data_IF_871153297584
#
_entry.id   IF_871153297584
#
_cell.length_a   1.000
_cell.length_b   1.000
_cell.length_c   1.000
_cell.angle_alpha   90.00
_cell.angle_beta   90.00
_cell.angle_gamma   90.00
#
_symmetry.space_group_name_H-M   'P 1'
#
loop_
_entity.id
_entity.type
_entity.pdbx_description
1 polymer ?
#
# COMPACT_ATOMS: atom_id res chain seq x y z
N UNK A 1 23.93 0.70 12.19
CA UNK A 1 23.87 0.26 10.63
C UNK A 1 22.25 0.02 10.31
N UNK A 2 21.51 0.36 9.49
CA UNK A 2 20.45 0.22 9.80
C UNK A 2 19.74 -1.42 9.17
N UNK A 3 19.43 -2.25 9.98
CA UNK A 3 18.93 -3.12 9.60
C UNK A 3 18.37 -3.20 8.17
N UNK A 4 18.54 -4.67 7.84
CA UNK A 4 18.12 -4.73 6.18
C UNK A 4 17.09 -4.24 6.46
N UNK A 5 16.05 -3.38 5.60
CA UNK A 5 14.89 -3.15 5.89
C UNK A 5 14.20 -4.10 4.24
N UNK A 6 13.61 -5.13 4.45
CA UNK A 6 13.47 -5.94 4.02
C UNK A 6 11.97 -6.02 3.06
N UNK A 7 10.95 -5.27 3.67
CA UNK A 7 9.50 -4.52 3.23
C UNK A 7 8.98 -3.15 4.03
N UNK A 8 8.52 -2.86 2.76
CA UNK A 8 7.96 -1.17 3.63
C UNK A 8 6.46 -1.10 2.78
N UNK A 9 5.61 -1.14 3.55
CA UNK A 9 4.24 -0.56 3.49
C UNK A 9 3.83 0.73 3.42
N UNK A 10 3.30 1.47 2.45
CA UNK A 10 3.12 3.04 1.96
C UNK A 10 1.34 2.81 1.88
N UNK A 11 0.65 3.36 3.20
CA UNK A 11 -0.40 3.84 3.44
C UNK A 11 -0.99 5.29 3.08
N UNK A 12 -1.79 4.98 2.13
CA UNK A 12 -2.18 6.07 1.35
C UNK A 12 -3.89 6.11 1.35
N UNK A 13 -4.71 6.66 2.03
CA UNK A 13 -5.65 6.57 1.92
C UNK A 13 -6.58 7.95 1.72
N UNK A 14 -6.01 8.96 1.08
CA UNK A 14 -6.86 9.77 0.39
C UNK A 14 -7.06 10.23 -0.78
N UNK A 15 -7.64 11.42 -1.29
CA UNK A 15 -7.86 11.65 -2.85
C UNK A 15 -6.69 10.95 -4.23
N UNK A 16 -7.39 11.10 -5.47
CA UNK A 16 -6.89 10.79 -6.51
C UNK A 16 -5.11 11.24 -6.55
N UNK A 17 -5.55 12.77 -6.72
CA UNK A 17 -3.98 13.31 -6.90
C UNK A 17 -3.13 12.98 -6.05
N UNK A 18 -3.71 12.56 -4.50
CA UNK A 18 -2.12 12.38 -3.56
C UNK A 18 -2.23 11.10 -3.96
N UNK A 19 -2.46 10.26 -4.75
CA UNK A 19 -1.77 8.82 -5.09
C UNK A 19 -1.06 8.81 -6.07
N UNK A 20 -1.05 9.65 -7.20
CA UNK A 20 0.25 10.14 -8.05
C UNK A 20 1.16 10.40 -7.37
N UNK A 21 1.10 11.43 -6.53
CA UNK A 21 2.60 11.64 -5.72
C UNK A 21 3.14 10.59 -4.88
N UNK A 22 2.96 9.36 -5.13
CA UNK A 22 3.09 8.36 -3.98
C UNK A 22 4.69 8.05 -5.42
N UNK A 23 4.45 8.04 -6.75
CA UNK A 23 5.73 7.60 -7.59
C UNK A 23 6.64 8.22 -7.56
N UNK A 24 7.36 9.33 -7.33
CA UNK A 24 8.37 9.75 -6.69
C UNK A 24 8.85 9.20 -5.19
N UNK A 25 7.59 9.57 -4.36
CA UNK A 25 8.04 8.37 -3.17
C UNK A 25 8.85 6.93 -3.35
N UNK A 26 8.12 5.99 -3.99
CA UNK A 26 8.29 4.64 -4.25
C UNK A 26 9.71 4.97 -4.85
N UNK A 27 9.68 5.70 -6.43
CA UNK A 27 11.58 6.07 -6.29
C UNK A 27 12.42 6.31 -5.36
N UNK A 28 12.36 7.09 -4.61
CA UNK A 28 13.12 7.62 -3.70
C UNK A 28 13.35 6.05 -2.61
N UNK A 29 12.59 5.35 -2.28
CA UNK A 29 12.15 4.33 -1.58
C UNK A 29 13.76 2.59 -2.27
N UNK A 30 13.44 3.29 -3.47
CA UNK A 30 14.05 1.74 -4.43
C UNK A 30 15.36 2.27 -4.23
N UNK A 31 15.67 3.50 -4.65
CA UNK A 31 16.89 4.39 -4.61
C UNK A 31 17.77 3.99 -3.14
N UNK A 32 17.51 4.17 -2.15
CA UNK A 32 17.94 3.90 -0.80
C UNK A 32 17.61 2.36 -0.30
N UNK A 33 16.66 1.70 -0.91
CA UNK A 33 16.46 0.19 -0.52
C UNK A 33 16.73 -0.83 -2.04
N UNK A 34 17.33 -0.94 -2.26
CA UNK A 34 17.00 -1.38 -3.81
C UNK A 34 16.16 -3.07 -3.59
N UNK A 35 16.43 -3.52 -2.59
CA UNK A 35 15.72 -5.18 -2.30
C UNK A 35 14.89 -5.22 -1.43
N UNK A 36 14.01 -3.80 -1.23
CA UNK A 36 12.78 -3.84 -0.14
C UNK A 36 11.62 -3.76 -1.11
N UNK A 37 11.19 -4.71 -0.59
CA UNK A 37 9.41 -5.00 -1.25
C UNK A 37 8.51 -4.02 -0.69
N UNK A 38 8.14 -3.13 -1.89
CA UNK A 38 7.24 -2.30 -1.24
C UNK A 38 5.77 -2.38 -1.56
N UNK A 39 5.20 -2.88 -0.87
CA UNK A 39 3.57 -2.81 -0.32
C UNK A 39 2.69 -1.68 -0.45
N UNK A 40 1.56 -0.88 -0.70
CA UNK A 40 0.31 -0.48 -0.72
C UNK A 40 -0.41 -0.20 -0.01
N UNK A 41 -1.20 0.13 0.58
CA UNK A 41 -2.64 0.25 1.23
C UNK A 41 -3.25 1.36 0.49
N UNK A 42 -4.27 0.90 -0.46
CA UNK A 42 -5.26 1.96 -0.73
C UNK A 42 -6.13 1.91 -0.70
N UNK A 43 -7.19 3.04 -1.11
CA UNK A 43 -8.74 2.70 -1.87
C UNK A 43 -8.96 1.93 -2.89
N UNK A 44 -9.81 1.32 -3.18
CA UNK A 44 -9.66 0.19 -4.39
C UNK A 44 -9.91 1.19 -5.22
N UNK A 45 -10.84 2.03 -5.99
CA UNK A 45 -10.60 3.18 -6.78
C UNK A 45 -9.78 3.68 -7.52
N UNK A 46 -8.53 3.64 -6.10
CA UNK A 46 -7.48 4.48 -6.32
C UNK A 46 -6.08 3.79 -6.80
N UNK A 47 -6.69 2.19 -6.90
CA UNK A 47 -5.32 0.89 -7.30
C UNK A 47 -5.11 1.96 -8.73
N UNK A 48 -5.87 1.93 -9.85
CA UNK A 48 -5.23 1.96 -11.22
C UNK A 48 -4.79 2.84 -11.66
N UNK A 49 -4.24 4.34 -10.76
CA UNK A 49 -3.76 5.32 -10.77
C UNK A 49 -2.21 4.39 -10.81
N UNK A 50 -2.12 3.70 -10.11
CA UNK A 50 -0.44 2.78 -9.86
C UNK A 50 -0.54 1.35 -10.47
N UNK A 51 -1.48 0.81 -10.68
CA UNK A 51 -1.28 -0.91 -11.35
C UNK A 51 -0.37 -1.16 -12.33
N UNK A 52 0.01 0.03 -12.99
CA UNK A 52 1.42 -0.23 -13.99
C UNK A 52 2.37 -0.09 -13.64
N UNK A 53 2.80 0.46 -12.35
CA UNK A 53 4.04 0.30 -11.66
C UNK A 53 4.71 -0.69 -11.34
N UNK A 54 5.57 -1.36 -11.88
CA UNK A 54 6.33 -2.59 -11.68
C UNK A 54 6.96 -3.07 -10.39
N UNK A 55 6.97 -1.62 -9.63
CA UNK A 55 8.17 -1.59 -8.37
C UNK A 55 7.45 -1.94 -7.16
N UNK A 56 5.44 -2.14 -7.25
CA UNK A 56 5.00 -2.72 -6.47
C UNK A 56 4.68 -4.01 -6.58
N UNK A 57 4.96 -4.48 -5.28
CA UNK A 57 5.15 -5.89 -5.28
C UNK A 57 4.04 -6.34 -4.26
N UNK A 58 2.97 -5.86 -3.48
CA UNK A 58 1.76 -5.84 -3.03
C UNK A 58 0.63 -4.70 -3.12
N UNK A 59 -0.93 -4.74 -3.37
CA UNK A 59 -1.80 -3.71 -2.73
C UNK A 59 -2.82 -4.30 -2.15
N UNK A 60 -2.69 -4.10 -1.14
CA UNK A 60 -3.78 -4.07 0.37
C UNK A 60 -4.90 -3.12 -0.44
N UNK A 61 -6.29 -3.48 -0.60
CA UNK A 61 -7.16 -2.60 -0.95
C UNK A 61 -8.43 -2.26 0.42
N UNK A 62 -8.71 -1.08 0.30
CA UNK A 62 -9.57 -0.76 1.36
C UNK A 62 -11.06 -0.50 0.52
N UNK A 63 -12.15 -0.94 0.40
CA UNK A 63 -13.32 -0.16 0.08
C UNK A 63 -14.14 0.37 0.47
N UNK A 64 -14.73 1.33 0.23
CA UNK A 64 -15.44 2.69 1.15
C UNK A 64 -17.27 2.00 0.96
N UNK A 65 -17.64 1.31 2.00
CA UNK A 65 -18.84 0.84 1.95
C UNK A 65 -19.84 1.58 2.99
N UNK A 66 -21.18 1.61 2.64
CA UNK A 66 -22.05 2.02 3.35
C UNK A 66 -22.41 1.01 4.57
N UNK A 67 -22.11 1.41 5.89
CA UNK A 67 -22.43 0.32 7.05
C UNK A 67 -21.10 0.27 7.67
N UNK A 68 -21.35 0.81 9.20
CA UNK A 68 -20.34 0.14 9.70
C UNK A 68 -20.04 -1.35 10.48
N UNK A 69 -20.75 -1.98 9.61
CA UNK A 69 -19.87 -3.24 9.99
C UNK A 69 -19.56 -3.90 8.78
N UNK A 70 -19.56 -3.34 7.64
CA UNK A 70 -18.50 -3.84 6.34
C UNK A 70 -18.07 -3.00 6.69
N UNK A 71 -17.56 -1.34 6.72
CA UNK A 71 -16.17 -0.92 6.98
C UNK A 71 -15.28 -1.99 7.91
N UNK A 72 -15.59 -2.05 8.99
CA UNK A 72 -15.01 -2.88 10.20
C UNK A 72 -14.38 -4.44 9.65
N UNK A 73 -15.24 -5.20 9.03
CA UNK A 73 -15.07 -5.96 8.16
C UNK A 73 -13.87 -6.06 7.25
N UNK A 74 -14.34 -4.95 6.36
CA UNK A 74 -12.87 -4.88 5.52
C UNK A 74 -11.76 -4.19 5.87
N UNK A 75 -11.76 -3.62 6.80
CA UNK A 75 -10.37 -3.58 7.54
C UNK A 75 -9.83 -4.43 8.45
N UNK A 76 -10.61 -5.60 9.21
CA UNK A 76 -10.21 -6.74 9.61
C UNK A 76 -9.50 -7.66 8.87
N UNK A 77 -10.59 -7.59 7.25
CA UNK A 77 -9.70 -8.60 6.48
C UNK A 77 -8.53 -8.10 5.79
N UNK A 78 -8.39 -6.72 5.55
CA UNK A 78 -7.04 -6.00 5.02
C UNK A 78 -5.72 -6.58 6.39
N UNK A 79 -5.92 -6.22 7.77
CA UNK A 79 -5.61 -6.60 8.48
C UNK A 79 -4.83 -8.14 8.93
N UNK A 80 -5.84 -8.93 8.72
CA UNK A 80 -5.32 -10.56 8.19
C UNK A 80 -4.54 -10.69 6.93
N UNK A 81 -4.55 -10.33 6.12
CA UNK A 81 -3.76 -10.30 4.75
C UNK A 81 -2.34 -9.84 5.27
N UNK A 82 -2.25 -8.24 5.96
CA UNK A 82 -0.87 -7.77 6.52
C UNK A 82 -0.32 -8.73 7.18
N UNK A 83 -0.95 -9.36 7.97
CA UNK A 83 -0.41 -10.41 9.23
C UNK A 83 0.07 -11.61 8.81
N UNK A 84 -0.60 -12.28 7.29
CA UNK A 84 0.18 -13.21 6.36
C UNK A 84 2.20 -13.04 6.18
N UNK A 85 1.48 -11.27 6.12
CA UNK A 85 3.37 -11.08 5.12
C UNK A 85 3.85 -9.61 6.02
N UNK A 86 4.59 -10.49 7.11
CA UNK A 86 4.95 -9.10 8.22
C UNK A 86 6.02 -8.42 7.25
N UNK A 87 6.64 -7.26 7.82
CA UNK A 87 7.05 -5.93 7.40
C UNK A 87 8.48 -6.36 7.83
#
# INVERSE_FOLDING_TARGET
>A
MFDKVERILICKLKFYGDVLLITPVIASIQARYPHAKIDLLLYKDTRAILAADERINNFYLIEKKKGLLETIKNYISVRRQLKKKPL
#
